data_IF_671402375866
#
_entry.id   IF_671402375866
#
_cell.length_a   1.000
_cell.length_b   1.000
_cell.length_c   1.000
_cell.angle_alpha   90.00
_cell.angle_beta   90.00
_cell.angle_gamma   90.00
#
_symmetry.space_group_name_H-M   'P 1'
#
loop_
_entity.id
_entity.type
_entity.pdbx_description
1 polymer ?
#
# COMPACT_ATOMS: atom_id res chain seq x y z
N UNK A 1 -13.41 -7.03 19.16
CA UNK A 1 -12.29 -8.19 18.53
C UNK A 1 -12.06 -7.01 17.78
N UNK A 2 -10.49 -6.28 17.54
CA UNK A 2 -9.75 -5.59 16.47
C UNK A 2 -10.23 -5.68 15.15
N UNK A 3 -10.99 -5.07 14.18
CA UNK A 3 -11.32 -5.51 12.71
C UNK A 3 -9.64 -5.59 12.08
N UNK A 4 -8.81 -4.67 12.00
CA UNK A 4 -7.44 -4.14 11.97
C UNK A 4 -6.52 -6.13 11.89
N UNK A 5 -6.63 -5.96 13.33
CA UNK A 5 -5.99 -7.75 13.56
C UNK A 5 -6.77 -8.41 12.76
N UNK A 6 -7.84 -8.59 12.98
CA UNK A 6 -8.52 -9.68 12.56
C UNK A 6 -8.40 -9.88 11.15
N UNK A 7 -8.05 -9.00 10.31
CA UNK A 7 -7.29 -8.76 8.98
C UNK A 7 -6.06 -9.37 8.12
N UNK A 8 -5.87 -8.91 9.22
CA UNK A 8 -4.04 -9.35 9.15
C UNK A 8 -4.00 -10.69 9.61
N UNK A 9 -4.95 -11.31 10.63
CA UNK A 9 -5.26 -12.96 10.63
C UNK A 9 -5.86 -13.31 9.39
N UNK A 10 -6.49 -12.86 8.98
CA UNK A 10 -7.75 -13.79 7.54
C UNK A 10 -6.55 -13.55 6.51
N UNK A 11 -5.73 -12.92 6.64
CA UNK A 11 -4.45 -12.67 5.10
C UNK A 11 -3.45 -13.39 5.63
N UNK A 12 -2.99 -14.05 6.92
CA UNK A 12 -2.09 -14.80 6.69
C UNK A 12 -2.54 -16.15 7.07
N UNK A 13 -4.15 -16.81 7.07
CA UNK A 13 -4.56 -17.66 6.77
C UNK A 13 -4.88 -18.20 5.15
N UNK A 14 -5.20 -16.92 4.61
CA UNK A 14 -5.56 -17.23 3.18
C UNK A 14 -3.97 -17.51 2.47
N UNK A 15 -2.61 -16.71 2.55
CA UNK A 15 -1.45 -17.13 2.34
C UNK A 15 -1.28 -18.74 2.98
N UNK A 16 -1.11 -19.34 4.05
CA UNK A 16 -0.79 -20.64 4.32
C UNK A 16 -1.65 -21.59 3.89
N UNK A 17 -3.06 -21.15 3.17
CA UNK A 17 -3.64 -22.30 2.51
C UNK A 17 -3.94 -22.19 0.91
N UNK A 18 -2.92 -20.76 0.47
CA UNK A 18 -2.91 -20.71 -0.90
C UNK A 18 -4.65 -20.15 -1.33
N UNK A 19 -5.24 -19.53 -0.77
CA UNK A 19 -6.36 -18.80 -1.16
C UNK A 19 -6.69 -17.45 -1.61
N UNK A 20 -5.89 -17.03 -3.19
CA UNK A 20 -5.26 -15.89 -3.01
C UNK A 20 -6.56 -14.92 -3.37
N UNK A 21 -7.67 -15.20 -3.53
CA UNK A 21 -8.90 -14.05 -3.86
C UNK A 21 -9.18 -13.65 -2.06
N UNK A 22 -9.06 -14.51 -1.18
CA UNK A 22 -9.20 -14.25 0.14
C UNK A 22 -8.44 -13.18 0.61
N UNK A 23 -6.68 -13.86 0.52
CA UNK A 23 -5.75 -12.59 0.26
C UNK A 23 -5.60 -11.42 -0.17
N UNK A 24 -6.12 -11.35 -1.34
CA UNK A 24 -6.29 -10.31 -1.47
C UNK A 24 -7.23 -9.10 -0.85
N UNK A 25 -8.53 -10.16 -0.78
CA UNK A 25 -9.63 -9.39 0.19
C UNK A 25 -9.06 -8.94 1.05
N UNK A 26 -8.60 -9.43 1.88
CA UNK A 26 -7.81 -9.31 3.46
C UNK A 26 -7.20 -8.25 3.46
N UNK A 27 -5.98 -8.22 1.97
CA UNK A 27 -5.09 -6.92 2.17
C UNK A 27 -5.85 -5.63 1.51
N UNK A 28 -7.02 -5.46 0.86
CA UNK A 28 -7.85 -4.54 0.55
C UNK A 28 -8.36 -3.85 1.40
N UNK A 29 -9.45 -4.87 2.70
CA UNK A 29 -9.72 -4.31 3.87
C UNK A 29 -8.80 -3.83 4.98
N UNK A 30 -7.68 -4.10 5.14
CA UNK A 30 -6.73 -3.77 5.68
C UNK A 30 -6.35 -2.82 5.37
N UNK A 31 -6.12 -2.12 4.15
CA UNK A 31 -5.51 -1.00 3.15
C UNK A 31 -6.76 0.09 4.11
N UNK A 32 -8.33 0.08 3.51
CA UNK A 32 -9.19 0.62 3.86
C UNK A 32 -9.24 1.04 5.45
N UNK A 33 -8.99 0.46 5.92
CA UNK A 33 -9.17 0.22 7.51
C UNK A 33 -8.10 1.01 8.05
N UNK A 34 -7.02 0.62 8.01
CA UNK A 34 -5.87 1.52 8.11
C UNK A 34 -5.61 2.82 7.67
N UNK A 35 -6.03 3.03 6.68
CA UNK A 35 -6.23 4.58 5.92
C UNK A 35 -7.40 5.27 6.84
N UNK A 36 -8.17 4.56 7.23
CA UNK A 36 -9.27 5.45 8.23
C UNK A 36 -8.90 5.54 10.04
N UNK A 37 -8.06 4.62 9.91
CA UNK A 37 -8.27 4.33 11.80
C UNK A 37 -6.23 4.16 11.60
N UNK A 38 -5.37 5.13 10.78
CA UNK A 38 -3.94 4.57 11.01
C UNK A 38 -3.26 5.32 12.69
N UNK A 39 -4.34 6.43 13.49
CA UNK A 39 -3.88 6.85 14.92
C UNK A 39 -4.24 6.09 15.96
N UNK A 40 -4.93 4.41 15.79
CA UNK A 40 -4.90 3.81 16.81
C UNK A 40 -4.28 3.19 17.19
N UNK A 41 -4.35 2.59 18.57
CA UNK A 41 -3.64 1.65 19.18
C UNK A 41 -3.61 0.08 18.10
N UNK A 42 -5.07 -0.04 17.86
CA UNK A 42 -5.19 -1.11 17.10
C UNK A 42 -4.64 -1.12 15.89
N UNK A 43 -4.14 0.16 14.75
CA UNK A 43 -3.49 0.15 13.57
C UNK A 43 -1.74 -0.73 14.23
N UNK A 44 -1.23 -0.13 15.12
CA UNK A 44 0.10 -0.22 15.65
C UNK A 44 0.04 -2.35 16.50
N UNK A 45 -0.92 -2.04 16.78
CA UNK A 45 -0.86 -3.60 17.20
C UNK A 45 -1.12 -4.72 15.90
N UNK A 46 -2.02 -4.38 14.88
CA UNK A 46 -2.00 -5.41 13.36
C UNK A 46 -0.66 -4.65 12.92
N UNK A 47 0.05 -3.94 13.02
CA UNK A 47 1.51 -3.29 12.33
C UNK A 47 2.20 -4.47 12.39
N UNK A 48 2.11 -4.34 13.92
CA UNK A 48 3.35 -5.80 14.57
C UNK A 48 3.28 -6.96 13.72
N UNK A 49 1.78 -7.55 14.07
CA UNK A 49 1.10 -9.07 14.06
C UNK A 49 1.23 -8.75 11.98
N UNK A 50 1.28 -8.17 11.10
CA UNK A 50 1.72 -7.65 10.04
C UNK A 50 2.99 -8.16 9.80
N UNK A 51 4.12 -7.45 10.58
CA UNK A 51 5.45 -7.77 10.48
C UNK A 51 5.98 -9.19 11.10
N UNK A 52 5.05 -9.95 12.51
CA UNK A 52 5.24 -10.91 12.53
C UNK A 52 4.82 -12.15 11.64
N UNK A 53 4.01 -12.04 11.48
CA UNK A 53 3.01 -13.03 10.65
C UNK A 53 3.32 -13.37 8.87
N UNK A 54 3.93 -12.41 8.35
CA UNK A 54 4.48 -12.29 6.87
C UNK A 54 5.77 -12.60 6.95
N UNK A 55 6.59 -13.27 6.21
CA UNK A 55 8.13 -13.53 5.78
C UNK A 55 8.12 -12.02 4.67
N UNK A 56 9.24 -11.60 5.05
CA UNK A 56 10.35 -10.34 4.20
C UNK A 56 10.01 -10.41 2.52
N UNK A 57 10.12 -11.23 1.81
CA UNK A 57 9.53 -11.78 0.59
C UNK A 57 7.87 -11.38 -0.10
N UNK A 58 6.79 -11.49 1.24
CA UNK A 58 5.48 -11.01 1.22
C UNK A 58 5.41 -9.50 1.58
N UNK A 59 5.57 -8.56 0.57
CA UNK A 59 5.31 -7.21 0.64
C UNK A 59 3.75 -6.82 1.23
N UNK A 60 3.01 -7.81 0.60
CA UNK A 60 1.37 -7.16 0.81
C UNK A 60 0.82 -6.52 1.88
N UNK A 61 1.09 -7.03 2.93
CA UNK A 61 1.09 -6.07 4.15
C UNK A 61 1.75 -5.08 4.76
N UNK A 62 2.99 -5.59 4.28
CA UNK A 62 4.17 -4.89 5.07
C UNK A 62 4.07 -3.51 4.47
N UNK A 63 4.19 -3.10 2.77
CA UNK A 63 4.25 -2.05 2.10
C UNK A 63 2.99 -1.10 2.93
N UNK A 64 2.06 -1.84 3.17
CA UNK A 64 0.70 -0.88 3.75
C UNK A 64 0.74 -0.10 4.87
N UNK A 65 1.80 -1.25 5.64
CA UNK A 65 1.78 -0.69 7.09
C UNK A 65 2.80 0.73 6.73
N UNK A 66 3.84 0.10 6.08
CA UNK A 66 5.23 1.28 5.63
C UNK A 66 4.45 2.78 5.11
N UNK A 67 3.82 2.71 4.09
CA UNK A 67 3.06 3.57 3.54
C UNK A 67 2.20 4.46 4.51
N UNK A 68 1.29 3.56 5.12
CA UNK A 68 0.45 4.61 6.19
C UNK A 68 1.49 5.46 7.06
N UNK A 69 2.55 4.43 7.95
CA UNK A 69 3.66 5.08 8.56
C UNK A 69 4.36 6.33 8.18
N UNK A 70 4.79 6.21 6.80
CA UNK A 70 5.38 7.28 6.09
C UNK A 70 4.64 8.93 5.65
N UNK A 71 3.22 8.41 5.56
CA UNK A 71 1.95 9.17 5.18
C UNK A 71 1.94 10.56 6.55
N UNK A 72 1.59 9.51 7.80
CA UNK A 72 1.56 9.85 9.12
C UNK A 72 2.55 10.06 9.90
N UNK A 73 3.88 10.21 9.50
CA UNK A 73 4.98 9.91 10.39
C UNK A 73 4.92 11.47 11.00
N UNK A 74 4.94 12.28 11.33
CA UNK A 74 5.03 13.32 12.03
C UNK A 74 4.02 13.30 13.41
N UNK A 75 3.10 12.55 13.29
CA UNK A 75 1.74 12.36 14.19
C UNK A 75 2.18 10.96 14.80
N UNK A 76 2.69 10.12 13.58
CA UNK A 76 2.98 8.62 14.61
C UNK A 76 4.22 8.97 15.48
N UNK A 77 5.40 9.51 15.24
CA UNK A 77 6.71 9.96 15.96
C UNK A 77 6.14 10.63 17.64
N UNK A 78 5.15 11.21 17.65
CA UNK A 78 5.44 11.56 18.72
C UNK A 78 4.34 10.74 19.56
N UNK A 79 4.54 9.39 19.59
CA UNK A 79 3.78 8.04 20.42
C UNK A 79 4.85 7.42 20.60
N UNK A 80 4.90 7.15 22.23
CA UNK A 80 5.62 6.36 22.72
C UNK A 80 5.06 5.05 21.83
N UNK A 81 3.96 4.48 21.93
CA UNK A 81 3.21 3.44 21.39
C UNK A 81 4.24 3.12 19.78
N UNK A 82 3.82 4.02 19.14
CA UNK A 82 4.87 4.18 17.86
C UNK A 82 6.67 3.88 18.50
N UNK A 83 7.00 4.57 18.88
CA UNK A 83 8.38 3.82 18.98
C UNK A 83 9.18 2.43 19.81
N UNK A 84 8.00 1.95 20.57
CA UNK A 84 7.71 0.81 21.28
C UNK A 84 7.52 -0.39 19.98
N UNK A 85 6.68 0.09 18.82
CA UNK A 85 6.52 -0.72 18.21
C UNK A 85 7.75 -0.65 16.83
N UNK A 86 8.65 0.45 16.62
CA UNK A 86 10.01 -0.01 15.63
C UNK A 86 10.94 -0.70 16.49
N UNK A 87 10.73 -0.47 17.55
CA UNK A 87 11.91 -1.05 18.34
C UNK A 87 11.90 -2.47 18.68
N UNK A 88 10.26 -3.10 18.70
CA UNK A 88 9.85 -4.35 18.63
C UNK A 88 9.69 -5.42 17.39
N UNK A 89 10.13 -4.47 16.20
CA UNK A 89 10.10 -4.47 15.01
C UNK A 89 11.09 -4.24 13.98
N UNK A 90 12.14 -4.64 13.91
CA UNK A 90 13.58 -4.61 13.38
C UNK A 90 13.53 -4.35 11.94
N UNK A 91 12.72 -5.16 11.38
CA UNK A 91 11.79 -5.37 9.82
C UNK A 91 11.26 -4.30 9.74
N UNK A 92 10.46 -3.42 10.63
CA UNK A 92 9.63 -2.59 10.27
C UNK A 92 10.68 -1.05 10.25
N UNK A 93 11.47 -1.22 11.23
CA UNK A 93 12.24 -0.14 11.08
C UNK A 93 13.31 0.23 10.16
N UNK A 94 13.56 -0.99 9.85
CA UNK A 94 14.34 -1.64 7.89
C UNK A 94 13.93 -0.83 6.75
N UNK A 95 12.48 -1.35 7.31
CA UNK A 95 11.73 -0.89 5.44
C UNK A 95 11.44 0.58 5.53
N UNK A 96 11.03 1.44 6.73
CA UNK A 96 10.40 2.94 6.84
C UNK A 96 12.05 3.58 6.57
N UNK A 97 13.28 2.99 6.82
CA UNK A 97 14.67 3.95 6.77
C UNK A 97 14.20 3.75 4.91
N UNK A 98 14.64 2.02 4.33
CA UNK A 98 15.27 2.13 3.13
C UNK A 98 14.12 2.59 2.10
N UNK A 99 13.08 2.97 2.67
CA UNK A 99 11.59 2.66 1.45
C UNK A 99 11.21 4.08 1.85
N UNK A 100 11.93 4.99 2.44
CA UNK A 100 11.46 6.58 2.81
C UNK A 100 11.19 7.30 1.51
N UNK A 101 12.29 7.00 0.89
CA UNK A 101 12.65 7.72 -0.81
C UNK A 101 11.24 7.73 -1.63
N UNK A 102 11.20 6.41 -1.19
CA UNK A 102 9.20 6.30 -2.10
C UNK A 102 8.18 7.29 -1.76
N UNK A 103 8.55 7.98 -0.18
CA UNK A 103 7.20 8.78 0.10
C UNK A 103 7.54 10.11 0.57
N UNK A 104 9.03 10.71 0.12
CA UNK A 104 9.26 12.03 0.32
C UNK A 104 8.61 12.34 -0.67
N UNK A 105 8.29 14.06 -0.69
CA UNK A 105 7.92 14.57 -1.83
C UNK A 105 9.25 14.68 -2.96
N UNK A 106 9.46 14.43 -3.85
CA UNK A 106 10.20 14.35 -4.46
C UNK A 106 10.60 16.40 -4.68
N UNK A 107 12.03 16.39 -4.58
CA UNK A 107 12.20 17.69 -4.45
C UNK A 107 11.74 18.21 -5.68
N UNK A 108 11.37 19.00 -5.79
CA UNK A 108 10.95 19.96 -6.85
C UNK A 108 11.55 20.61 -8.47
N UNK A 109 12.72 20.07 -7.99
CA UNK A 109 14.32 19.40 -8.99
C UNK A 109 13.63 18.30 -10.30
N UNK A 110 12.95 17.88 -9.72
CA UNK A 110 12.97 16.32 -10.76
C UNK A 110 11.61 16.48 -11.71
N UNK A 111 11.50 16.86 -12.34
CA UNK A 111 10.24 17.08 -13.20
C UNK A 111 9.08 16.71 -12.64
N UNK A 112 8.05 18.12 -12.82
CA UNK A 112 6.32 17.68 -13.03
C UNK A 112 6.25 16.20 -14.06
N UNK A 113 6.03 15.09 -13.81
CA UNK A 113 5.79 14.07 -14.19
C UNK A 113 4.22 14.50 -14.44
N UNK A 114 4.41 14.87 -15.98
CA UNK A 114 3.29 15.46 -16.91
C UNK A 114 2.86 13.86 -17.27
N UNK A 115 1.44 13.33 -16.74
CA UNK A 115 1.03 12.24 -16.86
C UNK A 115 -0.11 12.57 -17.05
N UNK A 116 -0.40 11.55 -18.27
CA UNK A 116 -1.88 11.62 -19.27
C UNK A 116 -2.96 10.55 -18.37
N UNK A 117 -4.19 11.30 -18.37
CA UNK A 117 -5.64 10.12 -17.75
C UNK A 117 -5.81 9.52 -18.90
N UNK A 118 -6.34 8.26 -18.56
CA UNK A 118 -6.67 7.42 -19.81
C UNK A 118 -7.86 6.80 -19.22
N UNK A 119 -9.05 6.85 -19.80
CA UNK A 119 -9.93 5.67 -19.26
C UNK A 119 -10.39 4.38 -20.66
N UNK A 120 -10.75 3.35 -19.91
CA UNK A 120 -11.61 2.44 -20.93
C UNK A 120 -12.73 2.81 -21.22
N UNK A 121 -13.52 2.88 -22.37
CA UNK A 121 -15.19 2.66 -22.93
C UNK A 121 -15.86 1.37 -22.48
N UNK A 122 -14.86 0.22 -22.32
CA UNK A 122 -15.54 -1.32 -22.66
C UNK A 122 -15.29 -1.46 -21.02
N UNK A 123 -14.65 -1.47 -20.08
CA UNK A 123 -14.30 -1.71 -18.56
C UNK A 123 -14.50 -0.60 -17.79
N UNK A 124 -14.49 0.58 -18.09
CA UNK A 124 -14.55 1.79 -17.04
C UNK A 124 -12.95 1.58 -16.37
N UNK A 125 -12.42 1.34 -16.51
CA UNK A 125 -10.72 1.32 -15.99
C UNK A 125 -10.16 2.98 -16.13
N UNK A 126 -9.73 3.02 -15.20
CA UNK A 126 -9.11 4.45 -15.14
C UNK A 126 -7.27 4.47 -14.49
N UNK A 127 -6.24 4.44 -15.83
CA UNK A 127 -5.06 4.82 -15.36
C UNK A 127 -4.04 6.35 -15.59
N UNK A 128 -3.46 5.83 -15.44
CA UNK A 128 -1.98 7.00 -15.73
C UNK A 128 -0.55 6.77 -16.05
N UNK A 129 -0.51 7.63 -16.89
CA UNK A 129 0.89 6.86 -17.71
C UNK A 129 1.86 8.21 -17.91
N UNK A 130 3.08 8.11 -17.50
CA UNK A 130 3.92 8.92 -18.22
C UNK A 130 3.60 9.70 -19.95
N UNK A 131 3.93 11.37 -20.01
CA UNK A 131 3.21 11.33 -21.27
C UNK A 131 4.02 11.16 -22.52
N UNK A 132 5.54 10.95 -21.84
CA UNK A 132 6.48 10.10 -23.41
C UNK A 132 6.23 8.61 -23.46
N UNK A 133 5.79 8.32 -22.77
CA UNK A 133 5.05 6.69 -22.82
C UNK A 133 3.69 5.84 -23.19
N UNK A 134 2.45 7.26 -23.28
CA UNK A 134 1.74 6.97 -23.70
C UNK A 134 1.34 6.90 -25.37
N UNK A 135 1.85 6.66 -26.40
CA UNK A 135 1.80 6.44 -27.52
C UNK A 135 1.97 4.97 -27.58
N UNK A 136 2.72 4.34 -26.33
CA UNK A 136 2.66 2.48 -26.36
C UNK A 136 1.58 2.43 -25.62
N UNK A 137 0.17 3.20 -24.78
CA UNK A 137 -0.29 2.30 -24.59
C UNK A 137 -1.80 2.77 -25.56
N UNK A 138 -2.16 2.24 -26.55
CA UNK A 138 -3.16 2.05 -27.48
C UNK A 138 -4.43 1.11 -26.66
N UNK A 139 -4.10 0.36 -26.17
CA UNK A 139 -5.13 -0.94 -25.74
C UNK A 139 -5.10 -1.03 -24.03
N UNK A 140 -6.52 -1.03 -23.66
CA UNK A 140 -6.54 -1.48 -21.97
C UNK A 140 -5.91 -2.15 -21.57
N UNK A 141 -4.85 -1.82 -20.47
CA UNK A 141 -3.59 -2.92 -19.99
C UNK A 141 -4.65 -4.21 -19.05
N UNK A 142 -6.21 -3.66 -18.65
CA UNK A 142 -7.10 -4.68 -17.78
C UNK A 142 -8.17 -5.36 -18.75
N UNK A 143 -8.02 -5.08 -19.99
CA UNK A 143 -9.20 -5.68 -20.87
C UNK A 143 -8.90 -6.08 -22.62
N UNK A 144 -7.56 -5.57 -22.92
CA UNK A 144 -7.18 -5.93 -24.31
C UNK A 144 -7.86 -5.24 -25.45
N UNK A 145 -8.88 -4.40 -24.88
CA UNK A 145 -9.82 -3.64 -25.38
C UNK A 145 -8.82 -2.24 -25.95
N UNK A 146 -9.12 -2.12 -26.88
CA UNK A 146 -8.42 -0.75 -27.91
C UNK A 146 -9.56 0.55 -27.95
N UNK A 147 -11.14 0.65 -27.30
CA UNK A 147 -11.44 1.89 -27.01
C UNK A 147 -11.13 2.41 -25.74
N UNK A 148 -10.31 2.98 -25.78
CA UNK A 148 -9.54 3.93 -24.54
C UNK A 148 -9.55 5.20 -25.55
N UNK A 149 -9.83 6.31 -24.17
CA UNK A 149 -10.12 7.66 -24.23
C UNK A 149 -8.85 8.20 -23.02
N UNK A 150 -7.96 9.13 -23.72
CA UNK A 150 -7.84 10.08 -22.57
C UNK A 150 -8.53 11.43 -22.76
N UNK A 151 -8.83 11.88 -20.89
CA UNK A 151 -9.12 12.67 -20.68
C UNK A 151 -8.56 13.19 -19.54
#
# INVERSE_FOLDING_TARGET
MCPMLFTVKVYSIADRFQVEYLKIQAKLTFVTLAQDNWNSEDFLTAAFEAYKTTPKSDRGLRDVVVAVCQKHRKELREKEAFEKLVQETPGLATDLVLLSHRWLPQSASTRVRLVQSFSCLSCFAKWQIQVGLAEYFTICPFCQDDKVGAF
#
